data_IF_318279384745
#
_entry.id   IF_318279384745
#
_cell.length_a   1.000
_cell.length_b   1.000
_cell.length_c   1.000
_cell.angle_alpha   90.00
_cell.angle_beta   90.00
_cell.angle_gamma   90.00
#
_symmetry.space_group_name_H-M   'P 1'
#
loop_
_entity.id
_entity.type
_entity.pdbx_description
1 polymer ?
#
# COMPACT_ATOMS: atom_id res chain seq x y z
N UNK A 1 54.34 -7.81 1.39
CA UNK A 1 53.53 -7.73 -0.09
C UNK A 1 52.58 -8.85 -0.11
N UNK A 2 52.99 -10.11 0.84
CA UNK A 2 52.13 -10.97 0.27
C UNK A 2 50.89 -11.73 1.79
N UNK A 3 51.61 -10.94 2.83
CA UNK A 3 51.19 -10.52 4.21
C UNK A 3 50.05 -9.64 4.07
N UNK A 4 50.41 -8.85 3.57
CA UNK A 4 49.84 -7.26 3.69
C UNK A 4 48.85 -7.18 2.38
N UNK A 5 48.62 -7.92 1.29
CA UNK A 5 47.55 -8.36 0.66
C UNK A 5 46.43 -9.04 0.98
N UNK A 6 46.95 -9.93 2.22
CA UNK A 6 46.06 -11.15 2.60
C UNK A 6 45.18 -10.42 3.92
N UNK A 7 45.99 -9.57 5.02
CA UNK A 7 45.61 -8.73 5.39
C UNK A 7 44.36 -7.42 5.00
N UNK A 8 44.55 -6.87 3.29
CA UNK A 8 43.69 -6.26 3.13
C UNK A 8 42.75 -6.53 2.41
N UNK A 9 42.83 -8.23 2.65
CA UNK A 9 41.63 -9.05 1.63
C UNK A 9 40.76 -9.20 3.14
N UNK A 10 41.01 -9.32 3.90
CA UNK A 10 40.57 -9.75 5.09
C UNK A 10 40.37 -8.43 5.51
N UNK A 11 40.56 -7.48 5.77
CA UNK A 11 39.95 -5.90 6.22
C UNK A 11 38.92 -5.69 5.10
N UNK A 12 39.35 -5.77 3.96
CA UNK A 12 37.90 -5.75 3.01
C UNK A 12 36.59 -6.82 3.17
N UNK A 13 37.21 -8.37 3.60
CA UNK A 13 36.50 -9.36 4.12
C UNK A 13 35.39 -8.64 4.91
N UNK A 14 36.02 -8.19 5.86
CA UNK A 14 35.29 -7.50 7.36
C UNK A 14 34.52 -6.50 7.13
N UNK A 15 34.69 -5.34 5.85
CA UNK A 15 34.06 -4.04 5.69
C UNK A 15 32.50 -4.45 4.75
N UNK A 16 33.07 -5.56 3.95
CA UNK A 16 31.69 -6.42 3.24
C UNK A 16 30.94 -6.70 4.29
N UNK A 17 31.23 -7.11 5.23
CA UNK A 17 30.60 -7.72 6.16
C UNK A 17 29.61 -7.14 7.35
N UNK A 18 30.22 -6.01 7.35
CA UNK A 18 29.47 -4.82 8.11
C UNK A 18 28.39 -4.16 7.50
N UNK A 19 28.86 -4.00 6.34
CA UNK A 19 27.38 -3.51 5.58
C UNK A 19 26.04 -4.07 6.12
N UNK A 20 25.29 -4.02 6.35
CA UNK A 20 23.96 -4.25 6.60
C UNK A 20 23.32 -5.50 5.14
N UNK A 21 23.79 -6.12 4.99
CA UNK A 21 23.96 -7.19 3.70
C UNK A 21 22.42 -7.13 2.94
N UNK A 22 21.62 -7.90 3.48
CA UNK A 22 20.08 -7.90 2.77
C UNK A 22 19.76 -6.54 2.49
N UNK A 23 19.43 -5.79 3.39
CA UNK A 23 19.00 -4.38 3.45
C UNK A 23 19.60 -3.36 2.62
N UNK A 24 20.60 -3.96 1.89
CA UNK A 24 21.32 -3.01 0.59
C UNK A 24 21.44 -3.97 -0.22
N UNK A 25 21.13 -4.95 -0.16
CA UNK A 25 20.53 -5.91 -1.50
C UNK A 25 19.26 -5.62 -1.72
N UNK A 26 18.20 -5.20 -0.80
CA UNK A 26 16.59 -5.01 -1.10
C UNK A 26 16.31 -3.94 -1.75
N UNK A 27 17.52 -2.88 -1.46
CA UNK A 27 17.30 -1.47 -1.63
C UNK A 27 17.57 -1.11 -3.22
N UNK A 28 19.22 -2.09 -3.53
CA UNK A 28 19.50 -2.19 -5.00
C UNK A 28 18.82 -2.50 -5.90
N UNK A 29 17.74 -3.59 -5.51
CA UNK A 29 17.06 -4.36 -6.04
C UNK A 29 15.80 -3.55 -6.67
N UNK A 30 15.19 -2.58 -5.68
CA UNK A 30 14.01 -2.13 -5.76
C UNK A 30 14.60 -0.85 -6.73
N UNK A 31 15.51 -0.39 -6.48
CA UNK A 31 16.60 0.92 -7.61
C UNK A 31 16.05 -0.19 -9.27
N UNK A 32 16.57 -1.44 -8.74
CA UNK A 32 17.06 -2.01 -10.65
C UNK A 32 15.09 -2.04 -10.96
N UNK A 33 14.40 -2.58 -10.49
CA UNK A 33 12.51 -2.62 -10.35
C UNK A 33 12.48 -1.32 -11.21
N UNK A 34 12.61 0.09 -9.95
CA UNK A 34 12.40 1.19 -10.92
C UNK A 34 13.13 1.61 -12.32
N UNK A 35 14.27 1.28 -12.77
CA UNK A 35 15.22 1.43 -13.71
C UNK A 35 13.64 0.55 -14.40
N UNK A 36 14.10 -0.81 -14.40
CA UNK A 36 12.79 -1.42 -15.54
C UNK A 36 11.40 -1.04 -15.80
N UNK A 37 11.15 -0.13 -14.64
CA UNK A 37 9.95 0.40 -15.04
C UNK A 37 9.89 1.93 -16.21
N UNK A 38 10.85 2.43 -15.73
CA UNK A 38 11.06 3.10 -16.52
C UNK A 38 11.84 3.24 -18.06
N UNK A 39 12.67 1.98 -18.44
CA UNK A 39 12.71 1.48 -19.10
C UNK A 39 11.10 0.15 -20.08
N UNK A 40 10.51 0.16 -19.16
CA UNK A 40 9.20 -0.31 -19.77
C UNK A 40 8.20 0.50 -20.58
N UNK A 41 8.42 1.82 -19.70
CA UNK A 41 7.59 2.90 -20.34
C UNK A 41 7.77 3.65 -21.62
N UNK A 42 9.32 3.79 -21.95
CA UNK A 42 10.37 3.84 -23.12
C UNK A 42 9.71 2.92 -24.28
N UNK A 43 9.94 1.76 -23.76
CA UNK A 43 9.87 1.05 -24.88
C UNK A 43 7.89 0.92 -25.35
N UNK A 44 7.58 0.69 -24.54
CA UNK A 44 6.03 0.64 -25.13
C UNK A 44 5.41 2.35 -25.52
N UNK A 45 6.08 3.17 -25.28
CA UNK A 45 5.69 4.67 -26.19
C UNK A 45 6.12 4.09 -27.34
N UNK A 46 7.29 3.79 -28.00
CA UNK A 46 7.83 3.34 -29.07
C UNK A 46 6.99 2.08 -29.80
N UNK A 47 6.70 1.44 -29.16
CA UNK A 47 5.84 0.37 -29.81
C UNK A 47 4.56 0.94 -30.22
N UNK A 48 4.22 2.14 -29.71
CA UNK A 48 2.64 2.37 -30.47
C UNK A 48 3.09 3.69 -30.95
N UNK A 49 4.28 4.41 -31.18
CA UNK A 49 4.95 5.11 -32.40
C UNK A 49 4.80 4.21 -33.79
N UNK A 50 5.81 2.62 -33.64
CA UNK A 50 5.69 2.14 -35.06
C UNK A 50 4.26 1.40 -35.68
N UNK A 51 3.36 1.28 -34.45
CA UNK A 51 1.56 0.89 -34.98
C UNK A 51 1.19 2.01 -35.83
N UNK A 52 1.15 3.58 -35.10
CA UNK A 52 0.42 4.32 -35.86
C UNK A 52 0.83 4.44 -37.46
N UNK A 53 2.15 4.82 -37.45
CA UNK A 53 2.86 5.25 -38.33
C UNK A 53 2.25 3.89 -39.64
N UNK A 54 1.38 2.99 -39.68
CA UNK A 54 1.31 1.80 -40.73
C UNK A 54 0.23 2.09 -41.42
N UNK A 55 -1.04 2.58 -40.43
CA UNK A 55 -2.44 2.86 -40.52
C UNK A 55 -2.85 3.91 -40.92
N UNK A 56 -2.25 5.39 -40.78
CA UNK A 56 -2.65 6.56 -41.70
C UNK A 56 -2.22 6.45 -42.82
N UNK A 57 -1.75 5.33 -43.86
CA UNK A 57 -1.57 5.26 -45.25
C UNK A 57 -2.97 5.14 -45.86
N UNK A 58 -4.01 4.57 -45.94
CA UNK A 58 -4.83 3.90 -45.67
C UNK A 58 -6.29 4.86 -45.36
N UNK A 59 -6.89 5.65 -44.23
CA UNK A 59 -8.12 6.30 -44.23
C UNK A 59 -7.94 7.87 -44.94
N UNK A 60 -6.79 8.27 -45.16
CA UNK A 60 -6.89 9.49 -46.28
C UNK A 60 -7.12 9.09 -47.86
N UNK A 61 -6.93 8.29 -48.08
CA UNK A 61 -7.68 7.90 -49.57
C UNK A 61 -9.05 7.92 -49.67
N UNK A 62 -9.77 7.25 -48.98
CA UNK A 62 -11.26 7.15 -48.59
C UNK A 62 -12.00 8.73 -48.66
N UNK A 63 -11.42 9.44 -47.69
CA UNK A 63 -12.12 10.79 -47.78
C UNK A 63 -12.32 11.83 -48.06
N UNK A 64 -11.51 11.88 -49.56
CA UNK A 64 -11.67 12.20 -51.05
C UNK A 64 -12.11 12.00 -51.74
N UNK A 65 -13.51 11.35 -51.81
CA UNK A 65 -14.02 10.50 -52.59
C UNK A 65 -15.75 11.21 -52.32
N UNK A 66 -16.06 11.71 -51.28
CA UNK A 66 -17.37 11.90 -50.93
C UNK A 66 -17.38 13.60 -50.30
N UNK A 67 -17.06 14.86 -51.64
CA UNK A 67 -18.32 15.65 -51.49
C UNK A 67 -18.64 16.03 -53.04
N UNK A 68 -20.28 16.31 -53.33
CA UNK A 68 -20.94 16.77 -54.08
C UNK A 68 -21.33 18.21 -53.48
N UNK A 69 -20.90 19.33 -55.15
CA UNK A 69 -21.14 20.44 -53.92
C UNK A 69 -22.20 21.43 -53.67
N UNK A 70 -22.38 22.41 -53.21
CA UNK A 70 -23.83 23.53 -53.38
C UNK A 70 -23.18 24.89 -53.75
N UNK A 71 -23.96 25.47 -54.30
CA UNK A 71 -23.32 27.04 -55.23
C UNK A 71 -23.70 28.25 -54.36
N UNK A 72 -23.03 29.31 -54.90
CA UNK A 72 -22.96 30.36 -55.17
C UNK A 72 -23.87 30.96 -53.99
N UNK A 73 -23.69 32.39 -53.51
CA UNK A 73 -24.68 33.45 -53.54
C UNK A 73 -23.98 34.56 -52.84
N UNK A 74 -23.97 35.33 -54.03
CA UNK A 74 -23.35 37.07 -53.41
C UNK A 74 -24.61 37.70 -53.23
N UNK A 75 -23.85 39.00 -51.88
CA UNK A 75 -24.12 40.26 -52.04
C UNK A 75 -23.52 40.65 -50.76
N UNK A 76 -22.83 42.08 -50.94
CA UNK A 76 -22.41 43.15 -49.90
C UNK A 76 -23.46 43.86 -49.06
N UNK A 77 -23.04 44.54 -48.06
CA UNK A 77 -22.76 45.77 -47.93
C UNK A 77 -22.36 45.97 -45.99
N UNK A 78 -21.85 47.20 -46.33
CA UNK A 78 -21.48 47.16 -44.54
C UNK A 78 -22.27 48.04 -43.44
N UNK A 79 -21.61 47.18 -42.68
CA UNK A 79 -21.96 48.65 -41.20
C UNK A 79 -21.63 48.03 -39.56
N UNK A 80 -20.81 48.40 -39.02
CA UNK A 80 -20.18 48.77 -37.66
C UNK A 80 -20.93 48.41 -36.40
N UNK A 81 -20.67 47.96 -35.56
CA UNK A 81 -20.31 48.31 -34.02
C UNK A 81 -21.13 46.46 -33.59
N UNK A 82 -19.91 46.28 -32.21
CA UNK A 82 -19.81 46.10 -30.78
C UNK A 82 -20.24 44.73 -30.99
N UNK A 83 -19.47 43.82 -29.87
CA UNK A 83 -19.62 43.15 -28.57
C UNK A 83 -19.62 42.14 -28.98
N UNK A 84 -18.65 40.95 -28.72
CA UNK A 84 -18.54 39.96 -28.48
C UNK A 84 -17.14 38.87 -28.66
N UNK A 85 -16.21 38.97 -28.00
CA UNK A 85 -14.86 38.00 -28.14
C UNK A 85 -14.96 36.60 -27.14
N UNK A 86 -16.06 36.42 -28.12
CA UNK A 86 -16.15 34.48 -28.14
C UNK A 86 -14.96 33.77 -28.56
N UNK A 87 -14.09 33.48 -27.45
CA UNK A 87 -12.96 32.69 -27.61
C UNK A 87 -13.28 31.16 -28.15
N UNK A 88 -13.70 30.82 -29.27
CA UNK A 88 -14.07 29.74 -29.51
C UNK A 88 -12.88 28.71 -29.62
N UNK A 89 -12.25 28.79 -28.61
CA UNK A 89 -11.11 27.58 -28.24
C UNK A 89 -11.71 26.27 -28.88
N UNK A 90 -11.30 25.68 -29.82
CA UNK A 90 -12.01 24.39 -30.36
C UNK A 90 -11.29 23.53 -29.42
N UNK A 91 -11.73 23.19 -28.11
CA UNK A 91 -11.34 22.01 -27.62
C UNK A 91 -11.32 20.76 -28.36
N UNK A 92 -10.71 19.89 -28.96
CA UNK A 92 -11.20 18.73 -29.69
C UNK A 92 -10.59 17.95 -27.87
N UNK A 93 -11.49 17.61 -27.07
CA UNK A 93 -11.98 16.68 -26.25
C UNK A 93 -13.14 15.85 -26.90
N UNK A 94 -12.11 15.00 -27.48
CA UNK A 94 -12.39 13.95 -28.10
C UNK A 94 -11.61 12.71 -28.71
N UNK A 95 -10.23 12.16 -27.54
CA UNK A 95 -9.95 10.77 -27.76
C UNK A 95 -10.37 10.52 -26.14
N UNK A 96 -11.39 9.99 -26.19
CA UNK A 96 -11.71 8.88 -24.92
C UNK A 96 -10.40 7.87 -25.05
N UNK A 97 -9.46 7.78 -24.64
CA UNK A 97 -8.10 7.04 -24.43
C UNK A 97 -8.90 5.90 -23.38
N UNK A 98 -9.53 4.74 -24.13
CA UNK A 98 -9.57 3.94 -23.03
C UNK A 98 -9.00 3.38 -22.17
N UNK A 99 -8.99 3.08 -20.26
CA UNK A 99 -8.31 2.99 -19.31
C UNK A 99 -8.19 1.66 -19.42
N UNK A 100 -7.53 1.05 -20.86
CA UNK A 100 -7.03 -0.66 -20.21
C UNK A 100 -5.08 -0.27 -19.96
N UNK A 101 -5.57 -0.25 -18.11
CA UNK A 101 -4.71 0.26 -17.55
C UNK A 101 -3.88 -1.00 -17.98
N UNK A 102 -2.66 -1.08 -18.70
CA UNK A 102 -2.11 -2.37 -19.36
C UNK A 102 -1.61 -3.58 -18.07
N UNK A 103 -2.26 -4.24 -17.51
CA UNK A 103 -1.80 -5.46 -16.30
C UNK A 103 -0.44 -5.91 -16.26
N UNK A 104 0.56 -5.62 -17.14
CA UNK A 104 2.01 -5.82 -17.43
C UNK A 104 2.08 -4.44 -16.90
N UNK A 105 2.10 -3.10 -17.03
CA UNK A 105 2.46 -1.87 -16.64
C UNK A 105 2.48 -2.15 -14.60
N UNK A 106 1.40 -2.41 -14.49
CA UNK A 106 0.98 -2.26 -13.08
C UNK A 106 1.76 -3.34 -12.03
N UNK A 107 1.51 -4.99 -12.73
CA UNK A 107 2.61 -5.35 -11.78
C UNK A 107 4.15 -5.26 -12.50
N UNK A 108 4.70 -4.77 -13.07
CA UNK A 108 6.22 -4.31 -12.96
C UNK A 108 6.20 -2.87 -12.03
N UNK A 109 5.40 -2.18 -12.08
CA UNK A 109 5.93 -0.73 -11.16
C UNK A 109 5.19 -1.24 -9.62
N UNK A 110 4.68 -2.03 -9.15
CA UNK A 110 4.11 -2.98 -8.39
C UNK A 110 5.50 -3.92 -7.51
N UNK A 111 6.25 -4.11 -8.14
CA UNK A 111 7.25 -5.22 -7.92
C UNK A 111 8.20 -4.56 -6.92
N UNK A 112 8.63 -3.39 -7.13
CA UNK A 112 9.56 -3.17 -5.55
C UNK A 112 8.71 -3.27 -4.37
N UNK A 113 7.78 -2.27 -4.64
CA UNK A 113 6.78 -2.65 -3.15
C UNK A 113 6.55 -3.41 -2.54
N UNK A 114 5.67 -4.49 -3.88
CA UNK A 114 5.82 -6.37 -3.36
C UNK A 114 7.11 -6.56 -2.22
N UNK A 115 8.14 -7.02 -2.84
CA UNK A 115 9.66 -7.11 -2.14
C UNK A 115 9.93 -5.99 -1.04
N UNK A 116 10.08 -5.09 -0.96
CA UNK A 116 9.75 -4.23 0.65
C UNK A 116 8.89 -4.65 1.21
N UNK A 117 7.39 -5.15 1.55
CA UNK A 117 6.71 -5.48 1.94
C UNK A 117 7.14 -6.87 2.42
N UNK A 118 7.49 -7.67 2.01
CA UNK A 118 7.83 -8.71 2.10
C UNK A 118 9.09 -9.00 3.20
N UNK A 119 10.14 -8.11 2.44
CA UNK A 119 11.03 -7.45 4.04
C UNK A 119 10.95 -6.94 4.93
N UNK A 120 10.20 -5.87 5.10
CA UNK A 120 9.06 -5.30 6.43
C UNK A 120 8.57 -6.32 7.24
N UNK A 121 7.65 -7.11 6.50
CA UNK A 121 7.15 -7.92 7.61
C UNK A 121 8.73 -8.54 8.26
N UNK A 122 9.70 -9.76 7.68
CA UNK A 122 10.45 -9.97 8.26
C UNK A 122 11.63 -9.51 9.24
N UNK A 123 11.72 -7.80 8.86
CA UNK A 123 12.26 -7.23 9.22
C UNK A 123 11.51 -6.54 10.94
N UNK A 124 10.27 -6.56 10.80
CA UNK A 124 9.15 -6.16 11.93
C UNK A 124 9.53 -7.35 13.26
N UNK A 125 9.42 -8.82 12.84
CA UNK A 125 9.18 -9.91 13.73
C UNK A 125 10.72 -10.36 14.55
N UNK A 126 11.74 -10.34 13.44
CA UNK A 126 13.50 -10.35 13.99
C UNK A 126 14.23 -9.41 14.00
N UNK A 127 13.62 -8.29 13.62
CA UNK A 127 14.75 -6.91 13.95
C UNK A 127 16.36 -7.19 13.17
N UNK A 128 17.32 -6.42 13.58
CA UNK A 128 18.07 -6.58 13.29
C UNK A 128 18.60 -7.82 12.10
N UNK A 129 18.70 -8.52 13.00
CA UNK A 129 19.40 -9.97 12.41
C UNK A 129 18.51 -10.49 11.15
N UNK A 130 17.68 -9.83 11.46
CA UNK A 130 17.04 -10.08 9.53
C UNK A 130 17.52 -9.24 8.02
N UNK A 131 17.74 -7.91 9.01
CA UNK A 131 18.22 -7.13 7.96
C UNK A 131 19.78 -7.38 7.39
N UNK A 132 20.74 -7.66 8.22
CA UNK A 132 21.59 -8.70 8.23
C UNK A 132 21.81 -9.84 7.12
N UNK A 133 20.21 -10.75 7.61
CA UNK A 133 20.21 -12.01 7.06
C UNK A 133 21.27 -12.76 6.62
N UNK A 134 21.11 -13.93 6.03
CA UNK A 134 21.60 -15.04 6.02
C UNK A 134 22.61 -15.46 4.14
N UNK A 135 23.65 -16.06 4.27
CA UNK A 135 24.62 -16.33 3.15
C UNK A 135 23.53 -16.69 1.94
N UNK A 136 22.55 -17.50 2.16
CA UNK A 136 21.58 -18.02 1.61
C UNK A 136 20.74 -17.03 0.49
N UNK A 137 20.11 -15.93 1.43
CA UNK A 137 19.39 -15.08 0.96
C UNK A 137 20.16 -13.75 0.39
N UNK A 138 21.72 -13.46 1.22
CA UNK A 138 22.24 -12.80 0.02
C UNK A 138 22.77 -13.06 -1.40
N UNK A 139 23.17 -14.66 -1.02
CA UNK A 139 23.51 -15.10 -2.83
C UNK A 139 22.25 -15.12 -3.88
N UNK A 140 21.51 -15.73 -3.41
CA UNK A 140 20.11 -15.34 -3.99
C UNK A 140 19.53 -14.41 -4.48
N UNK A 141 19.32 -12.91 -3.60
CA UNK A 141 19.37 -11.85 -3.86
C UNK A 141 20.31 -10.87 -5.09
N UNK A 142 21.48 -11.28 -4.91
CA UNK A 142 22.94 -10.87 -6.05
C UNK A 142 22.53 -11.70 -6.99
N UNK A 143 21.96 -12.59 -6.99
CA UNK A 143 21.80 -13.10 -8.27
C UNK A 143 20.45 -12.63 -9.54
N UNK A 144 19.31 -12.79 -8.17
CA UNK A 144 18.93 -11.99 -9.25
C UNK A 144 18.79 -10.37 -9.44
N UNK A 145 19.43 -9.46 -8.80
CA UNK A 145 19.97 -8.12 -9.51
C UNK A 145 20.98 -8.24 -10.63
N UNK A 146 21.65 -9.07 -10.87
CA UNK A 146 22.35 -9.38 -11.63
C UNK A 146 21.80 -9.37 -12.72
N UNK A 147 20.79 -10.75 -12.65
CA UNK A 147 20.44 -11.08 -13.82
C UNK A 147 19.15 -9.98 -14.22
N UNK A 148 18.61 -9.03 -13.62
CA UNK A 148 17.94 -8.02 -13.83
C UNK A 148 18.70 -7.24 -14.49
N UNK A 149 19.79 -6.59 -14.24
CA UNK A 149 20.68 -6.11 -14.49
C UNK A 149 21.04 -6.18 -15.97
N UNK A 150 21.52 -7.22 -15.90
CA UNK A 150 22.19 -7.78 -17.39
C UNK A 150 21.13 -7.93 -18.63
N UNK A 151 19.93 -7.91 -18.05
CA UNK A 151 19.10 -7.69 -18.93
C UNK A 151 18.07 -6.40 -19.49
N UNK A 152 18.73 -5.40 -18.47
CA UNK A 152 18.20 -4.26 -18.81
C UNK A 152 19.48 -3.23 -20.21
N UNK A 153 20.69 -4.11 -19.14
CA UNK A 153 21.69 -3.56 -20.39
C UNK A 153 21.30 -4.19 -21.58
N UNK A 154 21.18 -5.37 -21.55
CA UNK A 154 20.86 -5.70 -23.34
C UNK A 154 20.12 -5.13 -23.94
N UNK A 155 18.20 -4.76 -23.34
CA UNK A 155 17.67 -4.47 -23.83
C UNK A 155 18.31 -2.90 -23.71
N UNK A 156 18.69 -1.85 -23.29
CA UNK A 156 19.46 -0.56 -23.59
C UNK A 156 20.40 -0.76 -24.95
N UNK A 157 20.83 -1.64 -24.85
CA UNK A 157 22.66 -2.07 -25.79
C UNK A 157 21.99 -2.31 -27.42
N UNK A 158 20.80 -3.13 -27.05
CA UNK A 158 19.75 -3.21 -28.42
C UNK A 158 18.90 -2.42 -29.06
N UNK A 159 18.48 -1.17 -28.05
CA UNK A 159 17.88 -0.20 -27.88
C UNK A 159 18.72 0.93 -28.98
N UNK A 160 19.45 1.02 -28.62
CA UNK A 160 20.13 2.28 -29.17
C UNK A 160 21.13 1.67 -30.43
N UNK A 161 21.09 0.15 -30.52
CA UNK A 161 22.04 -0.21 -31.44
C UNK A 161 21.05 -0.45 -32.78
N UNK A 162 19.76 -0.52 -32.68
CA UNK A 162 18.55 -0.66 -33.26
C UNK A 162 18.18 0.70 -34.12
N UNK A 163 18.51 1.34 -33.60
CA UNK A 163 18.27 2.73 -34.12
C UNK A 163 19.39 2.76 -35.36
N UNK A 164 20.45 2.39 -35.62
CA UNK A 164 21.61 2.06 -36.68
C UNK A 164 21.50 1.05 -37.87
N UNK A 165 21.50 0.12 -37.27
CA UNK A 165 21.43 -1.50 -37.83
C UNK A 165 20.46 -2.51 -38.25
N UNK A 166 19.37 -2.43 -36.93
CA UNK A 166 17.60 -2.95 -37.57
C UNK A 166 16.88 -2.90 -36.40
N UNK A 167 15.76 -2.92 -36.89
CA UNK A 167 14.35 -3.08 -35.77
C UNK A 167 14.65 -4.44 -34.88
N UNK A 168 15.14 -4.10 -34.03
CA UNK A 168 14.88 -5.27 -32.74
C UNK A 168 13.52 -4.78 -32.27
N UNK A 169 12.42 -5.77 -32.98
CA UNK A 169 10.87 -5.97 -32.43
C UNK A 169 10.67 -5.12 -30.75
N UNK A 170 10.74 -3.75 -30.53
CA UNK A 170 10.21 -3.16 -29.42
C UNK A 170 9.43 -4.87 -28.81
N UNK A 171 8.65 -5.08 -29.43
CA UNK A 171 7.72 -6.56 -28.47
C UNK A 171 8.37 -7.05 -27.90
N UNK A 172 9.22 -7.79 -28.23
CA UNK A 172 9.96 -8.62 -28.10
C UNK A 172 11.04 -8.43 -26.75
N UNK A 173 11.43 -7.29 -26.62
CA UNK A 173 11.84 -6.33 -25.35
C UNK A 173 11.13 -6.15 -24.15
N UNK A 174 10.47 -6.00 -24.60
CA UNK A 174 9.19 -5.84 -23.40
C UNK A 174 9.00 -7.22 -22.85
N UNK A 175 8.69 -7.89 -23.73
CA UNK A 175 8.00 -9.62 -23.33
C UNK A 175 9.28 -10.04 -22.70
N UNK A 176 10.60 -9.69 -22.70
CA UNK A 176 11.52 -9.91 -21.57
C UNK A 176 11.83 -9.47 -20.70
N UNK A 177 11.57 -8.20 -20.62
CA UNK A 177 11.76 -7.08 -19.56
C UNK A 177 10.70 -7.25 -18.67
N UNK A 178 9.12 -8.10 -19.01
CA UNK A 178 8.44 -8.01 -17.99
C UNK A 178 8.60 -9.61 -17.53
N UNK A 179 9.49 -10.63 -17.99
CA UNK A 179 9.23 -12.25 -17.51
C UNK A 179 10.68 -12.07 -16.41
N UNK A 180 11.50 -11.01 -17.00
CA UNK A 180 12.63 -10.92 -16.37
C UNK A 180 12.39 -10.26 -15.07
N UNK A 181 11.59 -9.65 -14.70
CA UNK A 181 11.22 -8.52 -13.72
C UNK A 181 10.21 -9.42 -12.82
N UNK A 182 9.75 -9.81 -13.43
CA UNK A 182 8.43 -11.05 -12.94
C UNK A 182 8.96 -12.19 -12.46
N UNK A 183 10.20 -13.19 -12.53
CA UNK A 183 10.72 -13.67 -12.23
C UNK A 183 11.74 -13.37 -10.81
N UNK A 184 12.13 -11.91 -11.31
CA UNK A 184 13.41 -11.90 -9.92
C UNK A 184 12.51 -11.62 -8.69
N UNK A 185 10.94 -10.77 -8.56
CA UNK A 185 10.36 -10.39 -7.77
C UNK A 185 10.05 -11.54 -7.30
N UNK A 186 9.44 -12.69 -7.83
CA UNK A 186 9.10 -14.26 -7.18
C UNK A 186 10.19 -14.36 -6.68
N UNK A 187 11.32 -14.59 -7.40
CA UNK A 187 12.22 -15.30 -6.42
C UNK A 187 13.17 -14.53 -5.07
N UNK A 188 12.98 -13.21 -5.38
CA UNK A 188 13.10 -12.25 -4.53
C UNK A 188 11.99 -12.42 -3.21
N UNK A 189 11.00 -12.84 -3.25
CA UNK A 189 9.77 -12.71 -2.01
C UNK A 189 10.60 -13.90 -1.29
N UNK A 190 10.20 -15.29 -2.24
CA UNK A 190 10.53 -16.50 -2.19
C UNK A 190 12.05 -16.26 -1.05
N UNK A 191 13.24 -15.66 -1.28
CA UNK A 191 14.52 -15.84 -0.78
C UNK A 191 13.58 -14.89 0.55
N UNK A 192 13.55 -13.93 0.39
CA UNK A 192 13.06 -13.38 1.65
C UNK A 192 12.47 -14.28 2.94
N UNK A 193 11.25 -14.45 2.38
CA UNK A 193 10.18 -16.08 2.86
C UNK A 193 11.09 -16.74 3.65
N UNK A 194 11.99 -17.70 2.96
CA UNK A 194 13.06 -19.06 3.65
C UNK A 194 13.52 -17.97 4.29
N UNK A 195 14.41 -16.92 4.36
CA UNK A 195 14.98 -16.29 5.30
C UNK A 195 14.43 -16.31 6.94
N UNK A 196 13.36 -16.03 6.50
CA UNK A 196 12.31 -15.83 7.70
C UNK A 196 11.87 -16.96 8.21
N UNK A 197 11.81 -17.93 7.39
CA UNK A 197 11.74 -19.34 8.09
C UNK A 197 12.68 -19.70 8.96
N UNK A 198 14.00 -19.85 8.26
CA UNK A 198 15.20 -20.23 9.31
C UNK A 198 15.66 -19.48 9.78
N UNK A 199 15.21 -18.64 10.55
CA UNK A 199 15.46 -17.25 11.30
C UNK A 199 14.87 -17.25 12.67
N UNK A 200 13.53 -17.85 11.99
CA UNK A 200 12.03 -18.13 13.28
C UNK A 200 12.82 -19.27 14.17
N UNK A 201 12.41 -17.95 15.86
CA UNK A 201 13.09 -19.39 16.74
C UNK A 201 12.27 -20.39 16.83
N UNK A 202 12.89 -21.37 17.15
CA UNK A 202 12.24 -22.99 17.17
C UNK A 202 11.99 -22.44 18.85
N UNK A 203 10.74 -22.38 19.11
CA UNK A 203 9.76 -22.36 20.26
C UNK A 203 9.49 -23.52 20.71
N UNK A 204 10.53 -24.09 21.31
CA UNK A 204 10.71 -25.27 22.12
C UNK A 204 10.99 -24.86 23.27
N UNK A 205 9.97 -25.92 24.46
CA UNK A 205 10.83 -25.37 25.90
C UNK A 205 12.39 -25.72 26.44
N UNK A 206 13.04 -24.92 26.36
CA UNK A 206 14.29 -25.43 26.90
C UNK A 206 14.63 -25.29 28.24
N UNK A 207 13.97 -25.79 28.89
CA UNK A 207 14.49 -26.30 30.91
C UNK A 207 16.02 -26.15 30.55
N UNK A 208 16.64 -25.62 31.80
CA UNK A 208 18.08 -25.29 31.78
C UNK A 208 18.93 -26.67 32.07
N UNK A 209 19.53 -26.52 31.08
CA UNK A 209 20.76 -27.97 31.44
C UNK A 209 21.35 -28.15 32.67
N UNK A 210 21.85 -29.06 33.04
CA UNK A 210 23.09 -29.70 33.28
C UNK A 210 22.96 -31.37 32.51
N UNK A 211 23.36 -31.45 31.51
CA UNK A 211 24.85 -32.35 31.64
C UNK A 211 25.00 -32.63 30.43
N UNK A 212 25.83 -31.88 29.87
CA UNK A 212 27.03 -32.29 28.51
C UNK A 212 26.99 -34.37 28.73
N UNK A 213 26.59 -34.66 27.90
CA UNK A 213 27.00 -36.13 27.77
C UNK A 213 27.11 -36.16 26.43
N UNK A 214 28.79 -36.84 25.77
CA UNK A 214 29.36 -36.99 24.98
C UNK A 214 28.76 -38.07 23.88
N UNK A 215 28.41 -37.96 22.58
CA UNK A 215 27.95 -39.13 21.90
C UNK A 215 29.02 -40.46 21.45
N UNK A 216 28.70 -41.21 22.00
CA UNK A 216 29.58 -42.59 22.03
C UNK A 216 29.56 -43.60 22.72
N UNK A 217 28.34 -43.91 24.02
CA UNK A 217 28.72 -44.89 24.64
C UNK A 217 27.18 -45.91 24.82
N UNK A 218 27.62 -47.46 24.38
CA UNK A 218 27.07 -48.33 24.45
C UNK A 218 25.42 -48.62 24.33
N UNK A 219 24.62 -49.20 23.93
CA UNK A 219 23.47 -49.31 24.37
C UNK A 219 23.08 -50.90 24.98
N UNK A 220 22.62 -49.97 26.49
CA UNK A 220 22.14 -51.51 27.21
C UNK A 220 20.36 -51.71 26.65
N UNK A 221 20.46 -53.48 26.45
CA UNK A 221 19.41 -54.13 25.69
C UNK A 221 18.43 -54.43 27.18
N UNK A 222 17.47 -54.65 26.58
CA UNK A 222 16.02 -54.58 27.52
C UNK A 222 15.61 -55.87 28.61
N UNK A 223 14.77 -55.85 29.43
CA UNK A 223 14.49 -56.73 30.07
C UNK A 223 13.50 -56.50 30.20
N UNK A 224 12.38 -57.26 29.74
CA UNK A 224 10.87 -57.79 29.38
C UNK A 224 10.48 -58.40 30.66
N UNK A 225 9.37 -58.11 31.26
CA UNK A 225 8.62 -59.43 32.16
C UNK A 225 8.09 -58.82 32.89
N UNK A 226 6.36 -58.95 33.37
CA UNK A 226 5.44 -59.86 32.52
C UNK A 226 4.18 -59.32 33.59
N UNK A 227 3.20 -59.27 33.14
CA UNK A 227 1.79 -60.01 33.04
C UNK A 227 0.98 -59.47 34.79
N UNK A 228 -0.37 -58.61 34.62
CA UNK A 228 -1.71 -59.49 34.98
C UNK A 228 -1.57 -59.62 36.66
N UNK A 229 -2.42 -58.66 37.29
CA UNK A 229 -3.80 -59.77 37.80
C UNK A 229 -4.86 -58.47 38.61
N UNK A 230 -6.19 -58.96 38.46
CA UNK A 230 -7.17 -58.96 39.81
C UNK A 230 -7.63 -57.46 40.04
N UNK A 231 -8.90 -57.11 39.29
CA UNK A 231 -10.22 -57.26 39.32
C UNK A 231 -10.54 -56.89 40.97
N UNK A 232 -11.18 -55.91 40.99
CA UNK A 232 -12.70 -55.26 42.10
C UNK A 232 -13.25 -54.43 41.74
N UNK A 233 -14.38 -53.94 41.23
CA UNK A 233 -15.55 -54.14 41.79
C UNK A 233 -16.35 -53.57 42.96
N UNK A 234 -16.60 -52.29 42.70
CA UNK A 234 -17.81 -51.24 43.72
C UNK A 234 -18.27 -50.49 42.77
N UNK A 235 -19.65 -49.83 42.20
CA UNK A 235 -20.89 -49.73 42.75
C UNK A 235 -21.06 -49.38 44.26
N UNK A 236 -21.36 -48.17 43.68
CA UNK A 236 -22.99 -47.02 44.28
C UNK A 236 -22.68 -46.10 43.77
N UNK A 237 -24.20 -45.47 43.42
CA UNK A 237 -25.39 -45.45 43.92
C UNK A 237 -25.88 -44.48 44.92
N UNK A 238 -26.54 -43.52 44.43
CA UNK A 238 -27.02 -42.77 45.48
C UNK A 238 -26.79 -41.06 44.92
N UNK A 239 -28.32 -40.57 44.82
CA UNK A 239 -29.52 -40.17 44.95
C UNK A 239 -29.11 -38.74 46.23
N UNK A 240 -30.23 -37.81 46.26
CA UNK A 240 -30.74 -37.56 45.39
C UNK A 240 -31.43 -36.21 46.53
N UNK A 241 -32.21 -35.14 45.85
CA UNK A 241 -33.14 -34.07 46.67
C UNK A 241 -32.41 -33.15 47.41
N UNK A 242 -33.20 -32.26 47.85
CA UNK A 242 -35.03 -31.52 48.17
C UNK A 242 -34.88 -30.15 48.13
N UNK A 243 -35.44 -29.10 47.39
CA UNK A 243 -37.24 -28.45 47.47
C UNK A 243 -36.58 -28.19 48.67
N UNK A 244 -36.78 -26.88 48.52
CA UNK A 244 -38.20 -26.09 48.72
C UNK A 244 -38.89 -24.83 49.91
N UNK A 245 -39.22 -24.13 49.97
CA UNK A 245 -40.06 -23.09 49.63
C UNK A 245 -40.23 -21.54 49.65
N UNK A 246 -40.91 -20.92 49.23
CA UNK A 246 -42.14 -19.59 49.47
C UNK A 246 -41.94 -19.57 51.33
N UNK A 247 -42.51 -18.22 51.59
CA UNK A 247 -43.63 -17.41 51.46
C UNK A 247 -43.06 -16.06 52.39
N UNK A 248 -43.72 -15.03 52.51
CA UNK A 248 -45.09 -13.77 53.40
C UNK A 248 -44.13 -12.80 53.56
N UNK A 249 -44.03 -11.33 53.82
CA UNK A 249 -44.71 -10.21 53.95
C UNK A 249 -44.99 -9.81 55.33
N UNK A 250 -44.74 -8.51 55.70
CA UNK A 250 -45.27 -7.11 56.43
C UNK A 250 -44.50 -6.03 55.68
N UNK A 251 -45.42 -5.36 55.70
CA UNK A 251 -45.80 -3.77 54.62
C UNK A 251 -45.02 -2.85 54.79
N UNK A 252 -45.34 -1.92 54.09
CA UNK A 252 -44.57 -0.37 54.01
C UNK A 252 -43.88 -0.10 53.26
N UNK A 253 -44.78 0.80 52.55
CA UNK A 253 -43.85 2.08 51.61
C UNK A 253 -44.67 2.68 50.11
N UNK A 254 -45.26 4.06 50.70
CA UNK A 254 -45.55 5.16 49.84
C UNK A 254 -45.57 4.01 48.20
N UNK A 255 -47.07 4.52 47.65
CA UNK A 255 -46.93 4.10 46.50
C UNK A 255 -47.34 5.43 45.75
N UNK A 256 -46.47 5.65 45.13
CA UNK A 256 -46.33 7.04 43.78
C UNK A 256 -47.03 6.34 42.58
N UNK A 257 -47.85 7.13 42.17
CA UNK A 257 -48.69 6.86 41.30
C UNK A 257 -47.59 7.25 39.81
N UNK A 258 -47.13 6.33 39.08
CA UNK A 258 -46.45 6.61 37.68
C UNK A 258 -47.10 7.83 37.16
N UNK A 259 -46.37 8.95 36.70
CA UNK A 259 -47.48 10.02 35.66
C UNK A 259 -47.02 8.74 34.41
N UNK A 260 -48.42 9.38 33.73
CA UNK A 260 -48.54 8.83 32.02
C UNK A 260 -47.54 9.36 31.42
N UNK A 261 -46.06 8.46 31.07
CA UNK A 261 -45.40 8.44 30.26
C UNK A 261 -45.55 9.71 29.22
N UNK A 262 -45.32 10.59 28.85
CA UNK A 262 -45.32 11.45 27.22
C UNK A 262 -44.89 9.99 26.47
N UNK A 263 -45.80 9.72 25.82
CA UNK A 263 -45.55 8.88 24.13
C UNK A 263 -44.49 9.65 23.58
N UNK A 264 -43.20 8.46 23.67
CA UNK A 264 -41.97 8.41 22.95
C UNK A 264 -42.61 9.56 21.31
N UNK A 265 -42.98 10.58 20.88
CA UNK A 265 -43.37 10.93 19.49
C UNK A 265 -42.18 9.94 19.10
N UNK A 266 -42.78 8.95 18.05
CA UNK A 266 -42.45 8.46 16.78
C UNK A 266 -40.95 9.60 16.31
N UNK A 267 -39.97 9.27 16.49
CA UNK A 267 -38.68 10.07 15.81
C UNK A 267 -39.08 9.88 14.50
N UNK A 268 -39.16 10.60 13.10
CA UNK A 268 -39.26 10.85 12.40
C UNK A 268 -38.22 9.87 11.77
N UNK A 269 -38.60 8.63 11.21
CA UNK A 269 -37.53 7.16 10.55
C UNK A 269 -36.66 8.54 9.66
N UNK A 270 -34.92 8.37 10.31
CA UNK A 270 -34.14 9.18 9.41
C UNK A 270 -34.47 9.31 8.00
N UNK A 271 -34.85 10.35 7.29
CA UNK A 271 -35.09 10.22 5.63
C UNK A 271 -33.56 9.67 5.04
N UNK A 272 -33.73 8.60 4.56
CA UNK A 272 -32.45 8.09 3.47
C UNK A 272 -31.17 9.14 3.32
N UNK A 273 -30.44 8.98 3.70
CA UNK A 273 -29.34 9.94 4.09
C UNK A 273 -29.16 10.22 2.40
N UNK A 274 -28.84 11.81 2.35
CA UNK A 274 -28.43 12.25 0.68
C UNK A 274 -26.86 11.91 1.09
N UNK A 275 -26.01 10.87 0.40
CA UNK A 275 -25.00 10.03 0.82
C UNK A 275 -23.80 11.51 1.69
N UNK A 276 -23.82 12.01 2.57
CA UNK A 276 -22.73 13.02 3.22
C UNK A 276 -21.62 11.70 3.27
N UNK A 277 -20.64 12.34 2.18
CA UNK A 277 -19.45 11.44 2.11
C UNK A 277 -18.67 11.52 3.41
N UNK A 278 -18.95 12.53 4.34
CA UNK A 278 -17.78 12.58 5.54
C UNK A 278 -18.97 12.51 6.37
N UNK A 279 -18.61 12.46 8.03
CA UNK A 279 -19.41 12.42 8.99
C UNK A 279 -19.51 13.26 9.54
N UNK A 280 -20.43 14.15 10.36
CA UNK A 280 -20.92 15.22 11.08
C UNK A 280 -19.46 15.95 11.63
N UNK A 281 -19.00 15.11 12.27
CA UNK A 281 -18.11 16.14 13.41
C UNK A 281 -16.70 15.94 12.33
N UNK A 282 -16.54 15.28 11.43
CA UNK A 282 -15.29 15.04 10.20
C UNK A 282 -15.30 16.63 9.90
N UNK A 283 -17.23 16.84 9.11
CA UNK A 283 -17.62 17.98 8.01
C UNK A 283 -17.17 19.06 9.05
N UNK A 284 -17.32 19.30 10.57
CA UNK A 284 -17.26 20.46 11.47
C UNK A 284 -15.86 20.47 11.76
N UNK A 285 -14.84 19.87 11.71
CA UNK A 285 -13.83 20.07 11.59
C UNK A 285 -12.90 20.14 10.11
N UNK A 286 -13.19 19.90 9.05
CA UNK A 286 -13.09 20.33 7.62
C UNK A 286 -13.35 21.91 7.61
N UNK A 287 -14.72 22.39 8.08
CA UNK A 287 -15.20 23.98 8.42
C UNK A 287 -14.12 24.90 8.82
N UNK A 288 -14.05 24.18 10.35
CA UNK A 288 -13.36 25.27 11.25
C UNK A 288 -11.78 24.52 11.58
N UNK A 289 -10.97 25.05 10.87
CA UNK A 289 -9.12 24.76 10.73
C UNK A 289 -9.29 25.02 12.47
N UNK A 290 -9.61 25.82 13.45
CA UNK A 290 -9.07 26.02 14.30
C UNK A 290 -9.71 24.93 15.62
N UNK A 291 -10.79 24.09 15.46
CA UNK A 291 -11.58 23.20 16.32
C UNK A 291 -11.18 21.95 16.71
N UNK A 292 -10.11 21.86 18.04
CA UNK A 292 -9.57 21.26 18.18
C UNK A 292 -10.07 19.28 18.60
N UNK A 293 -9.56 17.91 18.08
CA UNK A 293 -10.03 17.31 18.29
C UNK A 293 -10.32 16.96 19.78
N UNK A 294 -11.69 15.99 19.62
CA UNK A 294 -11.98 15.93 21.03
C UNK A 294 -11.47 14.64 21.86
N UNK A 295 -11.98 14.94 23.24
CA UNK A 295 -10.91 14.17 24.31
C UNK A 295 -11.02 12.75 23.63
N UNK A 296 -11.70 12.10 22.98
CA UNK A 296 -11.66 11.18 22.79
C UNK A 296 -10.68 10.63 21.74
N UNK A 297 -9.78 11.30 21.05
CA UNK A 297 -8.94 11.48 20.53
C UNK A 297 -7.47 11.38 21.25
N UNK A 298 -7.53 11.95 22.80
CA UNK A 298 -6.46 12.42 23.80
C UNK A 298 -5.61 10.76 24.17
N UNK A 299 -4.38 11.04 24.55
CA UNK A 299 -3.82 10.18 25.44
C UNK A 299 -4.61 9.42 26.43
N UNK A 300 -5.52 7.76 26.22
CA UNK A 300 -6.32 7.45 27.22
C UNK A 300 -7.71 7.54 27.06
N UNK A 301 -8.15 8.35 25.81
CA UNK A 301 -9.47 8.08 24.94
C UNK A 301 -9.76 6.59 24.52
N UNK A 302 -10.95 6.46 24.11
CA UNK A 302 -11.63 5.60 23.43
C UNK A 302 -11.48 5.61 21.98
N UNK A 303 -10.91 6.25 20.97
CA UNK A 303 -10.62 6.32 19.89
C UNK A 303 -11.90 6.62 19.15
N UNK A 304 -13.42 7.30 19.48
CA UNK A 304 -14.71 6.35 19.16
C UNK A 304 -15.04 8.18 18.91
N UNK A 305 -15.45 8.23 17.47
CA UNK A 305 -16.40 9.60 16.91
C UNK A 305 -17.24 9.48 18.08
N UNK A 306 -17.84 11.03 18.74
CA UNK A 306 -18.43 11.46 19.43
C UNK A 306 -19.96 11.80 18.57
N UNK A 307 -19.99 11.65 17.46
CA UNK A 307 -20.77 11.74 16.51
C UNK A 307 -22.09 10.47 15.69
N UNK A 308 -20.69 9.37 15.13
CA UNK A 308 -21.30 8.84 14.59
C UNK A 308 -20.36 6.90 15.25
N UNK A 309 -19.78 7.36 16.19
CA UNK A 309 -19.12 6.05 16.92
C UNK A 309 -18.40 5.51 16.21
N UNK A 310 -18.17 5.77 15.28
CA UNK A 310 -17.06 4.76 14.37
C UNK A 310 -15.66 4.71 15.26
N UNK A 311 -14.76 3.95 15.80
CA UNK A 311 -13.96 3.36 15.80
C UNK A 311 -12.51 3.56 15.08
N UNK A 312 -11.53 4.75 15.44
CA UNK A 312 -10.84 5.02 14.29
C UNK A 312 -9.50 4.52 15.44
N UNK A 313 -8.58 3.61 14.43
CA UNK A 313 -7.52 2.70 15.25
C UNK A 313 -6.51 3.36 15.26
N UNK A 314 -6.23 4.66 15.85
CA UNK A 314 -4.95 5.82 15.42
C UNK A 314 -4.59 5.58 17.02
N UNK A 315 -3.14 5.36 16.98
CA UNK A 315 -2.14 5.89 18.57
C UNK A 315 -2.51 7.19 18.73
N UNK A 316 -3.34 8.15 20.00
CA UNK A 316 -2.74 9.55 20.16
C UNK A 316 -1.56 9.64 20.55
N UNK A 317 -1.20 11.08 19.30
CA UNK A 317 -0.03 11.54 19.29
C UNK A 317 1.38 11.12 18.04
N UNK A 318 0.28 9.79 16.99
CA UNK A 318 0.96 9.16 16.00
C UNK A 318 0.86 10.67 14.90
N UNK A 319 1.86 10.44 14.13
CA UNK A 319 1.79 11.39 12.93
C UNK A 319 2.29 9.93 11.55
N UNK A 320 1.94 10.90 10.18
CA UNK A 320 2.04 9.68 9.17
C UNK A 320 3.00 10.37 8.51
N UNK A 321 4.57 10.40 8.43
CA UNK A 321 5.70 10.62 7.30
C UNK A 321 5.24 10.57 5.93
N UNK A 322 5.10 11.41 5.16
CA UNK A 322 4.65 11.18 3.83
C UNK A 322 5.88 12.13 3.07
N UNK A 323 6.77 10.92 2.17
CA UNK A 323 7.55 11.40 1.20
C UNK A 323 7.19 12.14 -0.11
N UNK A 324 6.98 13.14 -0.48
CA UNK A 324 6.56 13.83 -1.90
C UNK A 324 7.58 14.34 -2.79
N UNK A 325 7.65 13.79 -4.23
CA UNK A 325 8.74 14.51 -4.53
C UNK A 325 8.45 16.16 -5.41
N UNK A 326 8.90 16.88 -4.86
CA UNK A 326 8.75 18.21 -5.54
C UNK A 326 9.84 19.08 -6.63
N UNK A 327 9.24 19.65 -7.24
CA UNK A 327 10.12 20.28 -8.27
C UNK A 327 10.75 22.05 -7.26
N UNK A 328 11.85 22.28 -7.20
CA UNK A 328 12.14 23.70 -7.07
C UNK A 328 11.88 24.78 -8.40
N UNK A 329 12.03 25.98 -7.79
CA UNK A 329 12.22 27.05 -8.97
C UNK A 329 12.88 26.50 -9.82
N UNK A 330 14.06 26.20 -9.45
CA UNK A 330 15.18 25.67 -10.56
C UNK A 330 14.88 24.44 -11.57
N UNK A 331 14.16 23.69 -11.10
CA UNK A 331 13.73 22.32 -11.68
C UNK A 331 14.43 21.35 -11.34
N UNK A 332 15.37 21.16 -9.86
CA UNK A 332 15.88 19.98 -9.29
C UNK A 332 14.46 19.45 -8.52
N UNK A 333 14.80 18.07 -8.62
CA UNK A 333 13.82 17.37 -8.02
C UNK A 333 14.22 17.00 -6.81
N UNK A 334 13.64 18.08 -5.69
CA UNK A 334 13.64 17.20 -4.00
C UNK A 334 12.74 16.98 -3.61
N UNK A 335 13.18 16.11 -2.82
CA UNK A 335 11.87 15.03 -1.88
C UNK A 335 11.99 16.33 -0.45
N UNK A 336 10.95 15.89 -0.92
CA UNK A 336 10.40 17.05 0.49
C UNK A 336 8.99 16.10 1.77
N UNK A 337 9.43 16.47 3.16
CA UNK A 337 9.45 15.21 3.99
C UNK A 337 7.44 15.95 4.67
N UNK A 338 6.35 15.74 4.28
CA UNK A 338 5.25 16.15 5.09
C UNK A 338 4.75 15.07 6.60
N UNK A 339 4.22 15.60 7.30
CA UNK A 339 3.83 15.18 8.35
C UNK A 339 2.50 15.41 8.89
N UNK A 340 1.79 14.65 8.70
CA UNK A 340 0.44 14.29 8.20
C UNK A 340 -0.18 14.05 9.65
N UNK A 341 -0.66 14.72 11.07
CA UNK A 341 -1.63 14.61 11.61
C UNK A 341 -2.69 14.02 11.89
N UNK A 342 -2.92 13.42 13.68
CA UNK A 342 -3.93 12.73 13.32
C UNK A 342 -5.39 13.39 12.91
N UNK A 343 -5.26 14.79 12.95
CA UNK A 343 -6.51 15.27 13.12
C UNK A 343 -6.96 15.75 11.64
N UNK A 344 -5.88 15.45 10.80
CA UNK A 344 -6.41 14.89 9.03
C UNK A 344 -7.21 13.57 9.26
N UNK A 345 -6.80 12.98 9.61
CA UNK A 345 -7.23 11.14 9.52
C UNK A 345 -9.05 11.31 10.01
N UNK A 346 -8.89 11.82 11.26
CA UNK A 346 -10.46 12.11 11.61
C UNK A 346 -11.18 13.58 10.81
N UNK A 347 -10.66 14.09 9.88
CA UNK A 347 -11.41 14.55 8.85
C UNK A 347 -11.93 14.05 7.83
N UNK A 348 -10.99 13.14 7.27
CA UNK A 348 -11.62 12.15 6.84
C UNK A 348 -12.92 11.11 6.83
N UNK A 349 -12.92 10.57 8.07
CA UNK A 349 -13.87 9.48 8.52
C UNK A 349 -15.05 9.97 7.71
N UNK A 350 -15.93 8.59 7.89
CA UNK A 350 -17.25 8.28 7.45
C UNK A 350 -18.32 7.91 8.61
N UNK A 351 -19.80 8.09 8.49
CA UNK A 351 -20.56 7.75 9.46
C UNK A 351 -20.50 5.94 9.94
N UNK A 352 -20.37 5.41 9.05
CA UNK A 352 -20.42 3.84 9.03
C UNK A 352 -19.10 3.33 9.10
N UNK A 353 -18.12 3.16 7.85
CA UNK A 353 -16.60 2.88 8.07
C UNK A 353 -16.20 3.48 6.76
N UNK A 354 -14.83 3.69 7.21
CA UNK A 354 -13.83 4.01 6.21
C UNK A 354 -13.84 5.23 5.82
N UNK A 355 -13.11 6.01 4.94
CA UNK A 355 -12.37 6.93 4.86
C UNK A 355 -12.71 7.54 3.69
N UNK A 356 -13.06 9.02 3.43
CA UNK A 356 -13.16 9.58 2.01
C UNK A 356 -11.44 11.17 2.21
N UNK A 357 -11.18 10.62 1.24
CA UNK A 357 -10.04 11.75 0.80
C UNK A 357 -10.49 13.59 0.95
N UNK A 358 -10.11 14.01 1.93
CA UNK A 358 -10.83 15.70 2.14
C UNK A 358 -10.02 16.45 0.84
N UNK A 359 -8.90 16.15 0.33
CA UNK A 359 -8.28 16.62 -1.04
C UNK A 359 -8.85 16.34 -1.85
N UNK A 360 -9.10 15.12 -2.66
CA UNK A 360 -10.26 14.59 -3.59
C UNK A 360 -11.16 15.32 -3.47
N UNK A 361 -12.03 15.15 -3.14
CA UNK A 361 -13.57 15.93 -2.45
C UNK A 361 -12.86 17.81 -2.60
N UNK A 362 -12.08 18.30 -2.19
CA UNK A 362 -11.67 19.43 -2.41
C UNK A 362 -11.20 20.35 -4.08
N UNK A 363 -9.93 19.41 -4.23
CA UNK A 363 -9.31 19.56 -5.46
C UNK A 363 -9.80 18.82 -6.94
N UNK A 364 -10.33 17.71 -6.75
CA UNK A 364 -10.57 16.59 -7.67
C UNK A 364 -12.17 16.81 -8.62
N UNK A 365 -12.46 16.04 -9.16
CA UNK A 365 -13.65 16.30 -9.96
C UNK A 365 -14.47 14.62 -9.12
N UNK A 366 -13.78 13.66 -8.85
CA UNK A 366 -14.31 12.28 -8.23
C UNK A 366 -13.83 12.29 -6.58
N UNK A 367 -14.27 11.82 -5.70
CA UNK A 367 -14.36 11.57 -4.55
C UNK A 367 -13.58 10.05 -4.46
N UNK A 368 -12.11 10.31 -3.55
CA UNK A 368 -11.64 9.23 -3.34
C UNK A 368 -12.14 8.39 -2.11
N UNK A 369 -12.25 7.07 -1.72
CA UNK A 369 -13.05 6.23 -0.49
C UNK A 369 -12.09 5.37 -0.40
N UNK A 370 -11.54 5.62 0.74
CA UNK A 370 -10.59 4.10 1.46
C UNK A 370 -11.12 3.07 2.14
N UNK A 371 -10.99 2.02 2.85
CA UNK A 371 -11.45 1.36 3.98
C UNK A 371 -10.66 1.37 5.10
N UNK A 372 -9.79 1.81 5.23
CA UNK A 372 -9.14 1.60 6.17
C UNK A 372 -7.83 3.18 6.02
N UNK A 373 -6.88 3.98 7.51
CA UNK A 373 -6.60 4.66 7.41
C UNK A 373 -5.34 4.82 6.90
N UNK A 374 -4.40 3.12 6.45
CA UNK A 374 -3.49 2.78 6.03
C UNK A 374 -3.69 3.39 4.26
N UNK A 375 -4.43 2.98 3.93
CA UNK A 375 -5.27 3.10 2.28
C UNK A 375 -5.28 4.14 2.35
N UNK A 376 -5.94 5.01 3.22
CA UNK A 376 -6.26 6.90 3.07
C UNK A 376 -4.41 7.63 2.60
N UNK A 377 -3.42 7.12 3.69
CA UNK A 377 -1.92 7.56 3.53
C UNK A 377 -1.23 7.02 2.55
N UNK A 378 -1.99 6.09 1.92
CA UNK A 378 -1.42 5.03 0.41
C UNK A 378 -1.78 6.24 -0.97
N UNK A 379 -3.21 6.52 -0.14
CA UNK A 379 -4.07 7.21 -1.50
C UNK A 379 -3.26 8.57 -1.52
N UNK A 380 -2.78 9.35 -0.21
CA UNK A 380 -2.49 10.78 -0.17
C UNK A 380 -0.92 10.80 -0.67
N UNK A 381 -0.38 10.25 -0.57
CA UNK A 381 1.82 10.04 -0.70
C UNK A 381 1.51 9.60 -2.62
N UNK A 382 0.85 9.09 -3.48
CA UNK A 382 0.08 8.64 -4.43
C UNK A 382 -0.21 9.69 -5.79
N UNK A 383 -1.25 9.96 -4.84
CA UNK A 383 -2.32 10.91 -5.81
C UNK A 383 -2.29 12.44 -5.65
N UNK A 384 -1.83 12.58 -4.30
CA UNK A 384 -1.96 13.97 -4.44
C UNK A 384 -0.13 14.72 -4.31
N UNK A 385 -0.58 15.80 -5.20
CA UNK A 385 0.72 16.69 -5.45
C UNK A 385 1.19 17.21 -4.54
N UNK A 386 2.54 18.28 -4.11
CA UNK A 386 3.24 18.98 -2.84
C UNK A 386 2.03 19.88 -2.62
N UNK A 387 1.85 20.61 -3.63
CA UNK A 387 0.65 22.00 -3.76
C UNK A 387 -0.66 21.32 -3.18
N UNK A 388 -0.81 20.19 -3.60
CA UNK A 388 -1.92 19.92 -3.03
C UNK A 388 -1.91 19.50 -1.62
N UNK A 389 -1.19 18.75 -0.87
CA UNK A 389 -0.57 18.49 0.54
C UNK A 389 -0.15 19.98 1.53
N UNK A 390 0.01 21.03 0.82
CA UNK A 390 0.16 21.88 1.46
C UNK A 390 -0.94 23.24 1.66
N UNK A 391 -1.66 22.37 1.31
CA UNK A 391 -3.58 23.21 1.09
C UNK A 391 -4.14 22.83 2.35
N UNK A 392 -3.80 21.77 2.90
CA UNK A 392 -4.40 21.39 4.60
C UNK A 392 -3.40 21.62 5.60
N UNK A 393 -4.04 22.56 6.43
CA UNK A 393 -3.46 23.06 7.95
C UNK A 393 -3.27 21.75 8.79
N UNK A 394 -3.49 20.63 8.25
CA UNK A 394 -3.15 19.24 9.49
C UNK A 394 -2.43 18.77 8.55
N UNK A 395 -1.27 19.29 7.43
CA UNK A 395 -0.36 18.31 6.91
C UNK A 395 0.69 19.61 6.75
N UNK A 396 1.48 19.26 7.30
CA UNK A 396 3.04 20.63 7.48
C UNK A 396 4.23 19.72 7.20
N UNK A 397 4.96 20.13 6.11
CA UNK A 397 6.15 20.30 5.94
C UNK A 397 7.33 19.78 6.95
N UNK A 398 7.90 19.25 6.96
CA UNK A 398 9.17 19.31 8.17
C UNK A 398 10.38 19.30 7.12
N UNK A 399 11.37 20.72 7.59
CA UNK A 399 12.18 21.03 7.25
C UNK A 399 13.59 20.39 7.40
N UNK A 400 14.11 19.66 6.40
CA UNK A 400 15.84 19.22 6.91
C UNK A 400 16.26 19.26 7.61
#
# INVERSE_FOLDING_TARGET
MKEEAEAAVDAAKGVLQDLVVVVSLVRTLTDSFGSASDLYRKLKRKSKSDSHSSDDAKEDREKRRRRPGRKRRDSSSESDRTRGRSHHISWNVGSKKEDYSDSDEELICTSSSQVLAEYDRGYKRIGEGFARGDLVTQNQLQSQIIQLQRTLLSIHQDYMLSTYLTPSSSHSHLVRLIQTTRSARLASIQALHMQYQRMLPLEGPIMPDPYRTIPGAFPLSPHRHDSATRRRRSKSRGRSRSRSPDRAKVPGTITIQPYPHPNPAISPKPHPHGHKLFCVYARDLQDHSRLPLTDNYKPGGDNMCPFCHAHMPMRPGKAWEIIANGCNEDGTHKRRIFMVQNRFAVKCHREETGFACVLCARLRKSDTVCREVKALMEHLWKEHTVEELEKDDDIFELDD
#
